data_IF_161299086155
#
_entry.id   IF_161299086155
#
_cell.length_a   1.000
_cell.length_b   1.000
_cell.length_c   1.000
_cell.angle_alpha   90.00
_cell.angle_beta   90.00
_cell.angle_gamma   90.00
#
_symmetry.space_group_name_H-M   'P 1'
#
loop_
_entity.id
_entity.type
_entity.pdbx_description
1 polymer ?
#
# COMPACT_ATOMS: atom_id res chain seq x y z
N UNK A 1 18.39 28.36 8.94
CA UNK A 1 18.95 27.20 8.25
C UNK A 1 17.50 26.65 8.08
N UNK A 2 16.88 25.81 7.35
CA UNK A 2 15.84 25.34 7.32
C UNK A 2 15.47 24.18 8.27
N UNK A 3 14.50 24.22 9.34
CA UNK A 3 14.10 22.91 9.96
C UNK A 3 14.08 21.52 9.48
N UNK A 4 14.90 20.70 10.31
CA UNK A 4 15.05 19.59 9.44
C UNK A 4 13.43 19.18 9.38
N UNK A 5 12.95 18.16 7.75
CA UNK A 5 12.31 17.61 7.57
C UNK A 5 11.51 16.18 7.55
N UNK A 6 10.44 15.75 7.68
CA UNK A 6 10.36 14.31 7.40
C UNK A 6 10.40 13.94 5.95
N UNK A 7 10.46 12.90 5.48
CA UNK A 7 10.24 12.58 3.82
C UNK A 7 8.84 12.74 3.99
N UNK A 8 7.47 12.73 4.74
CA UNK A 8 6.39 12.33 4.37
C UNK A 8 6.37 14.33 4.30
N UNK A 9 6.72 15.55 5.30
CA UNK A 9 6.99 16.58 5.22
C UNK A 9 7.20 17.03 3.74
N UNK A 10 8.18 17.41 3.57
CA UNK A 10 9.29 17.49 1.79
C UNK A 10 7.95 16.78 1.10
N UNK A 11 6.76 15.99 0.68
CA UNK A 11 6.28 15.47 0.06
C UNK A 11 4.82 16.46 0.16
N UNK A 12 4.38 16.58 1.18
CA UNK A 12 3.09 16.88 1.94
C UNK A 12 3.64 18.59 1.23
N UNK A 13 4.76 19.30 1.74
CA UNK A 13 4.65 20.65 1.50
C UNK A 13 4.58 20.83 0.05
N UNK A 14 5.13 20.36 -0.97
CA UNK A 14 5.25 20.35 -2.16
C UNK A 14 4.16 20.18 -2.56
N UNK A 15 3.11 19.77 -2.14
CA UNK A 15 2.03 19.17 -3.01
C UNK A 15 0.69 20.32 -2.57
N UNK A 16 0.80 20.76 -1.24
CA UNK A 16 0.10 21.85 -0.76
C UNK A 16 -0.14 23.35 -1.89
N UNK A 17 -1.56 23.42 -2.42
CA UNK A 17 -2.25 24.28 -2.99
C UNK A 17 -2.26 25.62 -2.63
N UNK A 18 -3.45 25.09 -1.82
CA UNK A 18 -4.29 26.04 -0.70
C UNK A 18 -4.33 25.13 0.65
N UNK A 19 -4.45 26.38 2.15
CA UNK A 19 -4.50 26.00 3.25
C UNK A 19 -6.26 26.58 3.29
N UNK A 20 -7.40 25.80 4.20
CA UNK A 20 -8.15 26.67 4.67
C UNK A 20 -7.47 27.13 6.48
N UNK A 21 -8.85 28.04 6.78
CA UNK A 21 -8.45 27.98 8.07
C UNK A 21 -9.86 27.15 8.79
N UNK A 22 -8.71 26.23 9.93
CA UNK A 22 -9.26 25.04 10.22
C UNK A 22 -8.10 24.06 9.81
N UNK A 23 -7.05 23.98 8.67
CA UNK A 23 -6.08 22.88 8.93
C UNK A 23 -6.21 22.28 8.08
N UNK A 24 -7.10 22.37 6.74
CA UNK A 24 -7.54 20.81 6.00
C UNK A 24 -6.64 21.96 4.49
N UNK A 25 -5.52 20.91 3.79
CA UNK A 25 -4.98 21.36 2.57
C UNK A 25 -5.51 21.24 1.55
N UNK A 26 -5.21 21.48 0.65
CA UNK A 26 -5.96 20.97 -0.93
C UNK A 26 -4.51 20.63 -1.59
N UNK A 27 -4.66 19.69 -1.63
CA UNK A 27 -3.61 18.95 -2.12
C UNK A 27 -3.28 18.05 -4.03
N UNK A 28 -2.29 18.34 -4.55
CA UNK A 28 -2.08 17.97 -6.10
C UNK A 28 -1.97 16.60 -5.75
N UNK A 29 -2.38 16.04 -6.76
CA UNK A 29 -2.48 14.48 -7.12
C UNK A 29 -1.51 14.05 -8.14
N UNK A 30 -0.28 13.42 -8.16
CA UNK A 30 -0.06 13.61 -9.07
C UNK A 30 -0.15 12.61 -10.09
N UNK A 31 -0.51 11.16 -9.20
CA UNK A 31 -0.77 9.85 -10.19
C UNK A 31 -2.15 9.30 -9.32
N UNK A 32 -3.07 9.03 -10.64
CA UNK A 32 -4.11 8.15 -9.74
C UNK A 32 -4.54 6.97 -10.64
N UNK A 33 -4.54 6.08 -9.90
CA UNK A 33 -5.27 4.27 -10.32
C UNK A 33 -6.47 4.11 -10.47
N UNK A 34 -7.10 3.39 -11.60
CA UNK A 34 -8.64 3.40 -10.99
C UNK A 34 -9.06 1.77 -11.59
N UNK A 35 -9.70 1.15 -10.76
CA UNK A 35 -9.90 0.03 -11.07
C UNK A 35 -11.75 -0.04 -11.35
N UNK A 36 -12.16 -1.85 -11.55
CA UNK A 36 -13.63 -1.89 -11.94
C UNK A 36 -14.66 -1.02 -10.89
N UNK A 37 -14.47 -0.80 -9.68
CA UNK A 37 -15.15 0.41 -9.03
C UNK A 37 -15.18 1.39 -8.86
N UNK A 38 -14.23 1.90 -9.58
CA UNK A 38 -14.15 3.26 -9.85
C UNK A 38 -15.50 3.78 -10.74
N UNK A 39 -16.39 3.31 -11.16
CA UNK A 39 -17.58 3.34 -12.39
C UNK A 39 -18.42 4.15 -11.49
N UNK A 40 -18.72 4.23 -10.34
CA UNK A 40 -19.47 5.29 -9.24
C UNK A 40 -19.01 6.52 -9.76
N UNK A 41 -17.66 6.93 -9.51
CA UNK A 41 -16.72 8.03 -9.48
C UNK A 41 -16.95 8.76 -11.43
N UNK A 42 -17.16 7.75 -12.19
CA UNK A 42 -16.97 8.47 -13.57
C UNK A 42 -18.72 8.48 -14.01
N UNK A 43 -19.20 7.51 -13.36
CA UNK A 43 -20.91 8.03 -13.67
C UNK A 43 -21.48 9.37 -12.75
N UNK A 44 -20.97 9.61 -11.82
CA UNK A 44 -20.68 10.67 -10.97
C UNK A 44 -20.32 12.06 -12.02
N UNK A 45 -19.09 11.66 -12.31
CA UNK A 45 -18.69 12.75 -13.50
C UNK A 45 -19.44 13.25 -14.31
N UNK A 46 -19.84 11.99 -15.24
CA UNK A 46 -20.63 12.18 -16.51
C UNK A 46 -21.92 13.03 -15.91
N UNK A 47 -22.95 12.62 -15.12
CA UNK A 47 -24.20 13.12 -14.71
C UNK A 47 -23.94 15.03 -14.58
N UNK A 48 -22.32 15.32 -14.08
CA UNK A 48 -22.39 16.43 -13.85
C UNK A 48 -22.09 17.41 -15.27
N UNK A 49 -21.74 16.50 -16.25
CA UNK A 49 -21.22 16.81 -17.42
C UNK A 49 -19.72 17.46 -17.89
N UNK A 50 -18.67 16.36 -16.90
CA UNK A 50 -17.43 16.75 -16.67
C UNK A 50 -16.79 15.73 -17.33
N UNK A 51 -15.41 15.93 -17.73
CA UNK A 51 -14.59 15.13 -18.20
C UNK A 51 -13.40 15.37 -17.16
N UNK A 52 -12.59 13.88 -17.15
CA UNK A 52 -11.36 13.48 -16.80
C UNK A 52 -10.48 14.86 -16.94
N UNK A 53 -9.88 15.60 -16.10
CA UNK A 53 -8.92 16.21 -15.67
C UNK A 53 -7.50 16.62 -16.80
N UNK A 54 -7.15 15.19 -16.10
CA UNK A 54 -5.59 15.08 -16.42
C UNK A 54 -5.86 13.76 -16.55
N UNK A 55 -6.02 13.00 -17.80
CA UNK A 55 -6.01 11.62 -18.23
C UNK A 55 -4.52 10.94 -18.49
N UNK A 56 -3.64 11.59 -18.95
CA UNK A 56 -2.40 11.22 -18.70
C UNK A 56 -1.43 10.79 -17.31
N UNK A 57 -2.24 11.42 -16.41
CA UNK A 57 -2.02 11.22 -15.12
C UNK A 57 -2.94 9.78 -14.36
N UNK A 58 -3.76 9.43 -15.14
CA UNK A 58 -4.91 8.52 -14.53
C UNK A 58 -4.28 7.13 -15.39
N UNK A 59 -4.49 5.98 -14.88
CA UNK A 59 -4.50 4.84 -14.97
C UNK A 59 -5.15 3.69 -14.66
N UNK A 60 -5.84 3.26 -15.58
CA UNK A 60 -6.91 1.63 -15.22
C UNK A 60 -6.26 0.77 -15.47
N UNK A 61 -6.60 -0.16 -14.57
CA UNK A 61 -6.57 -1.48 -14.56
C UNK A 61 -7.47 -2.89 -13.97
N UNK A 62 -8.11 -3.45 -14.84
CA UNK A 62 -8.74 -4.37 -14.33
C UNK A 62 -8.19 -5.37 -13.60
N UNK A 63 -8.53 -5.93 -12.31
CA UNK A 63 -7.73 -6.74 -11.12
C UNK A 63 -8.94 -7.36 -10.19
N UNK A 64 -9.65 -6.64 -9.65
CA UNK A 64 -10.78 -7.40 -8.91
C UNK A 64 -11.35 -8.61 -9.51
N UNK A 65 -12.02 -8.18 -10.96
CA UNK A 65 -13.17 -9.23 -10.63
C UNK A 65 -12.99 -10.30 -12.04
N UNK A 66 -11.23 -9.93 -12.38
CA UNK A 66 -10.51 -10.44 -13.32
C UNK A 66 -10.91 -12.16 -13.10
N UNK A 67 -11.49 -13.20 -14.22
CA UNK A 67 -11.40 -14.38 -14.45
C UNK A 67 -10.47 -15.55 -14.29
N UNK A 68 -9.65 -15.95 -13.14
CA UNK A 68 -8.31 -16.87 -13.06
C UNK A 68 -8.54 -17.97 -13.81
N UNK A 69 -9.73 -18.46 -13.77
CA UNK A 69 -10.40 -19.74 -15.18
C UNK A 69 -10.65 -19.26 -16.36
N UNK A 70 -10.12 -19.47 -17.68
CA UNK A 70 -10.82 -19.47 -18.79
C UNK A 70 -10.35 -18.65 -19.48
N UNK A 71 -9.61 -17.82 -19.29
CA UNK A 71 -8.56 -16.44 -19.63
C UNK A 71 -8.46 -15.83 -21.23
N UNK A 72 -8.80 -17.38 -21.44
CA UNK A 72 -8.27 -17.25 -22.99
C UNK A 72 -9.37 -16.42 -23.83
N UNK A 73 -10.76 -16.83 -23.27
CA UNK A 73 -11.93 -16.11 -23.82
C UNK A 73 -12.26 -14.25 -22.69
N UNK A 74 -11.23 -13.87 -22.75
CA UNK A 74 -11.25 -12.37 -21.45
C UNK A 74 -12.69 -12.15 -20.99
N UNK A 75 -13.18 -11.18 -21.17
CA UNK A 75 -14.32 -10.87 -20.45
C UNK A 75 -15.32 -12.04 -20.16
N UNK A 76 -15.52 -12.82 -21.19
CA UNK A 76 -16.30 -13.45 -20.75
C UNK A 76 -16.35 -14.83 -20.47
N UNK A 77 -15.30 -15.02 -19.61
CA UNK A 77 -14.72 -16.06 -19.32
C UNK A 77 -14.92 -15.75 -17.03
N UNK A 78 -15.79 -14.84 -17.14
CA UNK A 78 -16.21 -14.31 -15.80
C UNK A 78 -17.86 -14.23 -16.23
N UNK A 79 -18.05 -15.79 -15.00
CA UNK A 79 -19.56 -16.28 -15.30
C UNK A 79 -20.53 -15.31 -14.77
N UNK A 80 -20.01 -13.88 -13.52
CA UNK A 80 -20.93 -13.31 -12.85
C UNK A 80 -21.05 -11.90 -13.79
N UNK A 81 -22.45 -11.94 -13.86
CA UNK A 81 -23.11 -10.48 -15.01
C UNK A 81 -22.66 -9.20 -14.67
N UNK A 82 -22.57 -9.17 -13.25
CA UNK A 82 -22.34 -8.03 -12.83
C UNK A 82 -20.31 -7.61 -12.78
N UNK A 83 -19.65 -8.54 -12.55
CA UNK A 83 -18.15 -8.75 -13.01
C UNK A 83 -18.07 -8.55 -14.37
N UNK A 84 -18.40 -8.98 -15.38
CA UNK A 84 -18.57 -8.51 -16.31
C UNK A 84 -18.61 -7.17 -17.14
N UNK A 85 -19.81 -6.96 -16.94
CA UNK A 85 -20.18 -5.04 -16.62
C UNK A 85 -18.97 -4.55 -16.24
N UNK A 86 -18.82 -4.66 -14.89
CA UNK A 86 -18.08 -3.62 -14.51
C UNK A 86 -16.43 -3.37 -14.95
N UNK A 87 -15.83 -5.23 -15.80
CA UNK A 87 -14.63 -4.54 -16.67
C UNK A 87 -14.90 -3.71 -17.61
N UNK A 88 -16.25 -4.36 -18.43
CA UNK A 88 -16.22 -3.35 -19.90
C UNK A 88 -16.69 -2.25 -19.73
N UNK A 89 -17.20 -1.73 -18.39
CA UNK A 89 -17.51 -0.11 -18.27
C UNK A 89 -16.40 -0.05 -17.87
N UNK A 90 -15.23 -0.22 -17.04
CA UNK A 90 -13.61 0.32 -17.13
C UNK A 90 -12.94 0.73 -18.27
N UNK A 91 -13.48 -0.15 -18.90
CA UNK A 91 -12.90 -0.24 -20.69
C UNK A 91 -13.35 1.28 -21.34
N UNK A 92 -14.47 1.20 -21.22
CA UNK A 92 -15.29 2.47 -21.28
C UNK A 92 -15.27 3.32 -21.34
N UNK A 93 -15.41 3.57 -19.58
CA UNK A 93 -14.22 4.74 -19.57
C UNK A 93 -13.37 5.23 -19.69
N UNK A 94 -11.99 4.49 -19.65
CA UNK A 94 -11.07 5.01 -20.20
C UNK A 94 -11.19 5.15 -21.31
N UNK A 95 -11.48 4.54 -22.57
CA UNK A 95 -11.88 4.86 -23.88
C UNK A 95 -12.04 6.35 -23.97
N UNK A 96 -13.32 6.49 -23.49
CA UNK A 96 -13.72 7.74 -23.59
C UNK A 96 -13.37 9.21 -23.23
N UNK A 97 -12.36 8.94 -21.56
CA UNK A 97 -11.94 9.79 -20.84
C UNK A 97 -10.27 10.05 -21.70
N UNK A 98 -9.73 9.48 -22.39
CA UNK A 98 -8.18 8.83 -22.90
C UNK A 98 -7.05 8.40 -21.93
N UNK A 99 -7.59 7.56 -20.99
CA UNK A 99 -6.99 7.10 -20.11
C UNK A 99 -6.34 5.83 -20.63
N UNK A 100 -4.91 5.62 -20.16
CA UNK A 100 -4.28 4.50 -20.36
C UNK A 100 -4.87 3.09 -19.61
N UNK A 101 -4.86 1.95 -20.21
CA UNK A 101 -5.94 1.11 -19.86
C UNK A 101 -5.23 -0.28 -20.08
N UNK A 102 -4.77 -0.88 -18.90
CA UNK A 102 -4.37 -2.01 -18.87
C UNK A 102 -5.25 -3.27 -18.73
N UNK A 103 -5.87 -3.33 -19.60
CA UNK A 103 -7.14 -4.42 -19.69
C UNK A 103 -7.07 -5.83 -19.80
N UNK A 104 -7.88 -6.93 -19.90
CA UNK A 104 -7.67 -8.14 -20.04
C UNK A 104 -6.45 -8.54 -20.81
N UNK A 105 -6.61 -8.22 -22.02
CA UNK A 105 -5.32 -8.81 -23.13
C UNK A 105 -3.80 -8.14 -23.09
N UNK A 106 -3.27 -6.96 -21.91
CA UNK A 106 -2.78 -6.49 -22.14
C UNK A 106 -1.84 -7.10 -21.30
N UNK A 107 -0.57 -7.92 -21.97
CA UNK A 107 0.84 -8.18 -21.45
C UNK A 107 1.41 -7.27 -20.09
N UNK A 108 1.08 -6.49 -20.18
CA UNK A 108 1.46 -6.08 -18.50
C UNK A 108 -0.07 -6.00 -17.56
N UNK A 109 -0.89 -6.20 -17.87
CA UNK A 109 -1.95 -6.47 -16.74
C UNK A 109 -1.45 -7.38 -15.99
N UNK A 110 -2.13 -6.71 -14.24
CA UNK A 110 -1.90 -7.76 -13.17
C UNK A 110 -2.53 -6.56 -11.80
N UNK A 111 -1.90 -7.23 -11.43
CA UNK A 111 -2.88 -6.67 -9.48
C UNK A 111 -2.21 -4.69 -9.64
N UNK A 112 -3.22 -4.03 -9.49
CA UNK A 112 -2.99 -2.39 -9.43
C UNK A 112 -1.53 -2.31 -8.72
N UNK A 113 -1.21 -2.88 -7.72
CA UNK A 113 -0.49 -2.08 -7.01
C UNK A 113 1.22 -2.96 -7.33
N UNK A 114 0.96 -3.83 -7.87
CA UNK A 114 1.88 -4.47 -8.45
C UNK A 114 2.57 -3.94 -9.79
N UNK A 115 1.61 -3.83 -10.64
CA UNK A 115 1.75 -3.17 -12.15
C UNK A 115 2.61 -1.25 -12.14
N UNK A 116 1.33 -0.71 -11.07
CA UNK A 116 2.35 0.50 -11.07
C UNK A 116 3.91 0.37 -10.39
N UNK A 117 4.79 0.08 -9.44
CA UNK A 117 5.83 -0.11 -9.46
C UNK A 117 6.61 -0.66 -10.51
N UNK A 118 6.01 -1.94 -11.05
CA UNK A 118 7.13 -2.55 -11.98
C UNK A 118 7.00 -1.89 -13.39
N UNK A 119 6.17 -1.30 -13.76
CA UNK A 119 6.18 0.14 -15.18
C UNK A 119 6.40 0.93 -14.93
N UNK A 120 7.12 1.63 -13.57
CA UNK A 120 7.90 2.93 -13.54
C UNK A 120 6.78 3.91 -13.14
N UNK A 121 5.43 3.70 -12.86
CA UNK A 121 4.31 4.66 -12.68
C UNK A 121 4.62 5.53 -11.25
N UNK A 122 4.79 4.24 -10.27
CA UNK A 122 5.10 4.80 -8.86
C UNK A 122 6.51 5.10 -9.15
N UNK A 123 6.88 6.82 -8.19
CA UNK A 123 7.68 7.57 -8.30
C UNK A 123 8.27 7.96 -7.39
N UNK A 124 9.28 7.74 -6.68
CA UNK A 124 9.39 8.61 -5.64
C UNK A 124 9.15 10.32 -5.43
N UNK A 125 8.57 10.83 -4.43
CA UNK A 125 7.96 12.13 -4.10
C UNK A 125 6.90 12.14 -4.83
N UNK A 126 5.85 11.52 -5.12
CA UNK A 126 4.87 11.51 -5.82
C UNK A 126 3.66 11.48 -5.22
N UNK A 127 2.35 12.02 -5.11
CA UNK A 127 1.32 11.58 -4.56
C UNK A 127 0.63 10.60 -5.47
N UNK A 128 0.10 9.38 -4.72
CA UNK A 128 -0.45 9.13 -5.43
C UNK A 128 -2.18 8.75 -4.53
N UNK A 129 -2.93 7.91 -6.03
CA UNK A 129 -3.94 7.36 -4.89
C UNK A 129 -4.92 6.67 -5.87
N UNK A 130 -5.85 5.58 -5.16
CA UNK A 130 -6.44 4.70 -6.07
C UNK A 130 -8.17 4.22 -4.98
N UNK A 131 -8.80 4.22 -5.49
CA UNK A 131 -10.24 3.38 -5.01
C UNK A 131 -9.68 2.55 -4.29
N UNK A 132 -8.77 1.85 -4.16
CA UNK A 132 -8.33 0.63 -3.33
C UNK A 132 -7.63 1.05 -1.70
N UNK A 133 -7.55 0.61 -0.61
CA UNK A 133 -6.96 0.58 0.78
C UNK A 133 -5.29 0.60 0.58
N UNK A 134 -5.06 -0.82 -0.54
CA UNK A 134 -3.44 -0.78 0.07
C UNK A 134 -2.69 0.15 -1.23
N UNK A 135 -3.38 0.73 -1.47
CA UNK A 135 -2.45 1.87 -2.20
C UNK A 135 -1.24 2.76 -1.67
N UNK A 136 -1.20 2.31 0.05
CA UNK A 136 -0.11 2.31 0.60
C UNK A 136 1.19 1.73 -0.02
N UNK A 137 0.94 0.40 -0.66
CA UNK A 137 1.87 -0.24 -1.33
C UNK A 137 2.90 0.62 -1.65
N UNK A 138 2.41 1.68 -2.60
CA UNK A 138 3.80 2.54 -3.60
C UNK A 138 4.71 4.00 -2.70
N UNK A 139 4.17 3.58 -1.22
CA UNK A 139 5.18 4.26 -0.59
C UNK A 139 6.47 3.81 0.03
N UNK A 140 6.54 2.79 -0.42
CA UNK A 140 8.13 1.52 -0.49
C UNK A 140 8.94 2.31 -1.57
N UNK A 141 8.63 3.06 -3.05
CA UNK A 141 9.34 3.79 -2.85
C UNK A 141 9.31 5.24 -2.76
N UNK A 142 8.56 5.99 -1.69
CA UNK A 142 9.08 6.80 -1.28
C UNK A 142 8.32 7.93 -1.62
N UNK A 143 7.18 7.57 -2.28
CA UNK A 143 5.87 8.50 -2.54
C UNK A 143 4.91 8.39 -1.35
N UNK A 144 3.73 9.23 -1.49
CA UNK A 144 2.83 9.52 -0.53
C UNK A 144 1.70 9.12 -1.29
N UNK A 145 1.08 7.75 -0.70
CA UNK A 145 0.56 7.02 -1.41
C UNK A 145 -0.85 6.53 -0.10
N UNK A 146 -2.36 6.69 -0.79
CA UNK A 146 -3.01 6.89 -0.68
C UNK A 146 -4.17 6.02 -1.01
N UNK A 147 -5.44 5.16 -0.25
CA UNK A 147 -6.76 4.99 -0.84
C UNK A 147 -7.86 6.04 -0.67
N UNK A 148 -8.65 6.06 -1.19
CA UNK A 148 -9.81 7.44 -1.58
C UNK A 148 -10.93 6.62 -2.44
N UNK A 149 -12.12 7.03 -1.41
CA UNK A 149 -13.59 6.74 -1.17
C UNK A 149 -14.31 7.40 -3.03
N UNK A 150 -15.00 6.61 -3.65
CA UNK A 150 -15.51 7.36 -4.73
C UNK A 150 -15.91 8.61 -5.02
N UNK A 151 -16.46 9.50 -3.99
CA UNK A 151 -16.48 10.96 -3.83
C UNK A 151 -14.96 11.79 -4.22
N UNK A 152 -14.14 11.19 -3.52
CA UNK A 152 -12.89 11.86 -3.54
C UNK A 152 -12.38 11.57 -5.17
N UNK A 153 -12.36 10.43 -5.06
CA UNK A 153 -11.73 10.05 -6.80
C UNK A 153 -12.71 10.48 -7.67
N UNK A 154 -13.92 10.96 -7.72
CA UNK A 154 -14.73 11.56 -8.13
C UNK A 154 -13.79 13.45 -8.07
N UNK A 155 -13.64 13.79 -7.23
CA UNK A 155 -12.84 15.16 -7.17
C UNK A 155 -11.69 15.52 -8.08
N UNK A 156 -10.73 14.02 -7.63
CA UNK A 156 -9.57 14.00 -8.25
C UNK A 156 -9.74 14.11 -9.95
N UNK A 157 -10.31 13.30 -10.27
CA UNK A 157 -10.72 12.83 -11.74
C UNK A 157 -11.21 14.33 -12.41
N UNK A 158 -12.29 15.06 -11.61
CA UNK A 158 -12.53 16.16 -11.83
C UNK A 158 -11.25 17.58 -12.13
N UNK A 159 -10.38 17.11 -10.37
CA UNK A 159 -9.90 18.29 -10.66
C UNK A 159 -8.32 18.60 -10.36
N UNK A 160 -7.99 17.11 -10.82
CA UNK A 160 -6.48 16.47 -10.07
C UNK A 160 -6.17 16.94 -8.39
N UNK A 161 -7.17 17.37 -7.62
CA UNK A 161 -6.82 17.81 -6.59
C UNK A 161 -7.70 17.14 -5.33
N UNK A 162 -7.44 16.91 -4.38
CA UNK A 162 -8.48 16.81 -3.30
C UNK A 162 -7.81 17.22 -1.65
N UNK A 163 -8.79 17.67 -0.90
CA UNK A 163 -9.43 18.70 0.13
C UNK A 163 -8.60 17.04 1.10
N UNK A 164 -7.77 17.24 2.20
CA UNK A 164 -6.94 16.19 3.35
C UNK A 164 -6.86 17.41 4.22
N UNK A 165 -7.14 16.86 5.69
CA UNK A 165 -6.45 16.59 6.85
C UNK A 165 -5.21 16.51 6.68
N UNK A 166 -4.23 17.28 7.16
CA UNK A 166 -2.93 17.04 7.48
C UNK A 166 -2.27 15.84 8.61
N UNK A 167 -2.21 14.26 7.78
CA UNK A 167 -2.06 12.99 9.06
C UNK A 167 -0.64 13.43 9.96
N UNK A 168 -0.65 12.84 11.16
CA UNK A 168 0.36 13.08 11.78
C UNK A 168 1.57 12.26 11.04
N UNK A 169 2.65 12.07 11.96
CA UNK A 169 3.60 11.08 11.48
C UNK A 169 3.73 10.40 12.41
N UNK A 170 4.46 8.61 11.97
CA UNK A 170 4.84 8.17 13.32
C UNK A 170 5.89 6.77 12.20
N UNK A 171 7.15 7.08 13.13
CA UNK A 171 8.45 6.68 12.63
C UNK A 171 8.19 5.31 13.48
N UNK A 172 8.23 3.66 12.67
CA UNK A 172 9.05 2.74 13.40
C UNK A 172 10.42 2.75 12.49
N UNK A 173 11.26 2.55 13.38
CA UNK A 173 12.36 1.48 13.18
C UNK A 173 12.61 0.39 13.56
N UNK A 174 13.13 -0.36 12.66
CA UNK A 174 13.35 -1.41 12.73
C UNK A 174 15.11 -1.65 12.69
N UNK A 175 16.03 -1.89 13.48
CA UNK A 175 17.21 -2.09 13.50
C UNK A 175 17.52 -3.54 13.73
N UNK A 176 19.25 -3.99 13.24
CA UNK A 176 19.66 -5.11 13.50
C UNK A 176 19.44 -5.87 11.57
N UNK A 177 19.89 -6.77 11.78
CA UNK A 177 19.89 -7.73 10.71
C UNK A 177 18.95 -8.55 10.82
N UNK A 178 18.31 -8.65 10.04
CA UNK A 178 17.00 -9.86 9.83
C UNK A 178 18.02 -11.73 9.81
N UNK A 179 17.31 -12.30 10.24
CA UNK A 179 17.64 -13.66 10.56
C UNK A 179 17.16 -14.32 9.09
N UNK A 180 17.65 -15.65 8.51
CA UNK A 180 17.44 -16.12 7.60
C UNK A 180 15.92 -16.78 7.50
N UNK A 181 15.26 -16.32 6.40
CA UNK A 181 13.93 -16.97 6.77
C UNK A 181 13.10 -15.89 6.73
N UNK A 182 13.50 -14.76 7.57
CA UNK A 182 12.81 -13.57 7.75
C UNK A 182 12.46 -12.29 6.91
N UNK A 183 11.59 -12.21 6.48
CA UNK A 183 11.16 -11.49 5.30
C UNK A 183 10.48 -10.17 5.59
N UNK A 184 10.13 -9.01 4.50
CA UNK A 184 9.54 -8.20 5.06
C UNK A 184 8.01 -8.73 4.90
N UNK A 185 7.38 -9.21 5.13
CA UNK A 185 6.07 -10.13 5.67
C UNK A 185 6.55 -10.35 7.16
N UNK A 186 7.30 -10.88 7.48
CA UNK A 186 7.55 -11.43 8.96
C UNK A 186 7.72 -9.64 9.72
N UNK A 187 8.48 -9.03 9.36
CA UNK A 187 8.80 -7.61 9.55
C UNK A 187 7.32 -6.64 10.16
N UNK A 188 6.34 -6.90 8.84
CA UNK A 188 5.38 -6.41 9.07
C UNK A 188 4.38 -7.06 9.63
N UNK A 189 4.34 -7.75 9.89
CA UNK A 189 3.20 -8.84 10.71
C UNK A 189 3.95 -8.44 12.67
N UNK A 190 5.08 -8.39 12.89
CA UNK A 190 5.33 -8.01 14.39
C UNK A 190 5.39 -6.76 14.61
N UNK A 191 5.47 -5.46 13.38
CA UNK A 191 4.85 -4.21 13.80
C UNK A 191 3.19 -4.03 14.38
N UNK A 192 2.40 -5.04 13.50
CA UNK A 192 1.34 -4.71 13.23
C UNK A 192 0.73 -5.48 15.14
N UNK A 193 1.70 -6.50 15.11
CA UNK A 193 1.05 -7.38 16.60
C UNK A 193 1.72 -6.17 17.81
N UNK A 194 2.76 -5.51 17.45
CA UNK A 194 3.13 -4.58 18.66
C UNK A 194 2.41 -3.36 19.00
N UNK A 195 2.02 -3.06 17.70
CA UNK A 195 0.99 -1.53 17.58
C UNK A 195 -0.55 -1.73 17.66
N UNK A 196 -0.94 -2.99 16.82
CA UNK A 196 -2.49 -3.41 17.02
C UNK A 196 -2.88 -2.55 15.49
N UNK A 197 -4.14 -2.87 15.10
CA UNK A 197 -4.57 -2.83 13.99
C UNK A 197 -5.31 -0.96 14.38
N UNK A 198 -5.80 -0.47 14.99
CA UNK A 198 -5.54 1.12 15.52
C UNK A 198 -4.29 1.63 15.50
N UNK A 199 -3.29 0.98 15.90
CA UNK A 199 -2.03 1.45 16.01
C UNK A 199 -1.53 2.64 15.39
N UNK A 200 -1.50 3.01 14.45
CA UNK A 200 -1.14 4.13 13.34
C UNK A 200 -2.59 4.71 12.80
N UNK A 201 -3.82 4.81 13.70
CA UNK A 201 -4.88 5.57 13.13
C UNK A 201 -4.30 7.35 12.91
N UNK A 202 -4.83 7.66 12.31
CA UNK A 202 -4.37 9.02 11.60
C UNK A 202 -3.02 9.50 11.52
N UNK A 203 -2.10 8.58 11.04
CA UNK A 203 -0.49 8.47 10.93
C UNK A 203 -0.45 7.98 9.97
N UNK A 204 0.84 8.80 9.09
CA UNK A 204 1.50 8.65 8.01
C UNK A 204 2.43 7.40 9.27
N UNK A 205 2.86 6.24 8.27
CA UNK A 205 3.97 5.79 8.53
C UNK A 205 5.27 6.13 7.95
N UNK A 206 6.25 6.25 8.67
CA UNK A 206 7.72 5.73 8.06
C UNK A 206 8.53 4.93 8.58
N UNK A 207 8.77 3.94 7.74
CA UNK A 207 9.42 2.88 8.05
C UNK A 207 10.95 3.15 7.61
N UNK A 208 11.61 2.62 9.03
CA UNK A 208 13.21 3.04 8.74
C UNK A 208 13.92 2.46 9.53
N UNK A 209 15.59 1.89 9.46
CA UNK A 209 16.25 1.18 9.92
C UNK A 209 17.18 0.23 9.83
N UNK A 210 18.17 -0.15 9.85
CA UNK A 210 19.23 -1.12 8.92
C UNK A 210 17.95 -2.30 8.64
N UNK A 211 17.18 -3.07 9.28
CA UNK A 211 16.31 -3.98 8.71
C UNK A 211 15.38 -3.64 7.64
N UNK A 212 14.67 -2.74 7.74
CA UNK A 212 14.29 -2.01 6.63
C UNK A 212 15.08 -1.70 5.09
N UNK A 213 15.88 -1.37 5.21
CA UNK A 213 17.01 -0.75 4.28
C UNK A 213 17.33 -2.41 3.18
N UNK A 214 17.63 -3.15 4.08
CA UNK A 214 17.86 -4.64 4.44
C UNK A 214 17.13 -5.43 3.22
N UNK A 215 15.90 -4.93 3.26
CA UNK A 215 14.52 -5.60 2.79
C UNK A 215 15.30 -5.31 0.81
N UNK A 216 14.93 -6.57 0.28
CA UNK A 216 14.86 -5.72 -1.58
C UNK A 216 13.58 -4.92 -1.48
N UNK A 217 13.46 -4.52 -3.04
CA UNK A 217 12.46 -3.00 -2.98
C UNK A 217 10.84 -3.76 -2.56
N UNK A 218 10.70 -5.22 -3.01
CA UNK A 218 9.51 -5.84 -3.26
C UNK A 218 9.06 -6.39 -1.56
N UNK A 219 9.95 -6.62 -0.62
CA UNK A 219 10.02 -6.82 0.73
C UNK A 219 9.72 -5.40 0.92
N UNK A 220 10.23 -4.27 0.79
CA UNK A 220 9.32 -2.68 1.11
C UNK A 220 8.21 -2.89 0.41
N UNK A 221 7.74 -3.28 -0.36
CA UNK A 221 6.17 -3.27 -0.93
C UNK A 221 5.32 -3.82 0.13
N UNK A 222 5.85 -5.28 0.18
CA UNK A 222 4.95 -5.98 1.31
C UNK A 222 5.07 -4.98 2.58
N UNK A 223 5.64 -4.65 3.24
CA UNK A 223 6.04 -3.68 4.42
C UNK A 223 4.93 -2.41 4.54
N UNK A 224 5.08 -1.58 3.58
CA UNK A 224 3.98 -0.66 2.84
C UNK A 224 2.47 -0.93 2.51
N UNK A 225 2.45 -1.78 1.80
CA UNK A 225 0.71 -2.70 1.31
C UNK A 225 0.59 -2.97 2.80
N UNK A 226 1.06 -3.38 3.89
CA UNK A 226 0.47 -3.98 4.87
C UNK A 226 0.48 -2.74 5.75
N UNK A 227 0.61 -1.36 5.48
CA UNK A 227 0.05 -0.76 6.96
C UNK A 227 -0.87 -0.04 7.14
N UNK A 228 -1.91 -0.41 6.13
CA UNK A 228 -3.37 -0.30 6.36
C UNK A 228 -3.81 -0.82 7.25
N UNK A 229 -3.67 -2.10 7.72
CA UNK A 229 -3.39 -3.33 8.55
C UNK A 229 -3.34 -2.77 10.01
N UNK A 230 -2.24 -1.36 10.05
CA UNK A 230 -2.30 -0.92 11.77
C UNK A 230 -2.65 0.50 11.90
N UNK A 231 -3.96 0.83 10.70
CA UNK A 231 -4.71 1.55 10.64
C UNK A 231 -4.08 2.89 10.11
N UNK A 232 -2.96 3.09 9.50
CA UNK A 232 -2.28 3.81 8.98
C UNK A 232 -3.22 4.61 7.76
N UNK A 233 -3.02 5.68 7.51
CA UNK A 233 -3.32 6.32 6.54
C UNK A 233 -2.22 6.32 5.24
N UNK A 234 -1.24 5.44 5.72
CA UNK A 234 0.08 5.69 4.12
C UNK A 234 0.93 4.30 4.99
N UNK A 235 1.92 4.06 4.14
CA UNK A 235 3.28 3.63 4.51
C UNK A 235 4.20 4.00 3.65
N UNK A 236 5.50 4.78 4.32
CA UNK A 236 6.35 5.25 3.14
C UNK A 236 8.05 4.38 3.81
N UNK A 237 8.82 4.65 3.02
CA UNK A 237 9.76 4.11 2.85
C UNK A 237 10.95 5.04 2.09
N UNK A 238 11.88 6.05 2.52
CA UNK A 238 12.84 6.73 2.32
C UNK A 238 13.78 6.01 0.89
N UNK A 239 13.78 6.52 -0.14
CA UNK A 239 14.29 6.04 -1.63
C UNK A 239 15.71 6.45 -1.09
N UNK A 240 16.30 4.85 -2.01
CA UNK A 240 17.57 4.80 -1.92
C UNK A 240 17.85 4.41 -2.96
N UNK A 241 19.30 3.86 -3.35
CA UNK A 241 19.99 3.52 -4.31
C UNK A 241 19.32 1.85 -5.17
N UNK A 242 18.74 1.24 -4.01
CA UNK A 242 18.19 0.07 -4.43
C UNK A 242 16.77 0.37 -4.87
N UNK A 243 16.38 1.34 -4.30
CA UNK A 243 14.56 2.06 -5.67
C UNK A 243 15.00 2.34 -6.55
N UNK A 244 16.04 3.22 -6.73
CA UNK A 244 16.69 4.34 -8.14
C UNK A 244 17.19 2.53 -9.28
N UNK A 245 17.87 1.90 -8.61
CA UNK A 245 18.16 0.65 -9.92
C UNK A 245 16.99 0.19 -9.75
N UNK A 246 15.89 -0.08 -9.32
CA UNK A 246 14.80 -0.93 -9.33
C UNK A 246 13.69 0.11 -10.71
N UNK A 247 13.78 1.55 -10.31
CA UNK A 247 13.44 2.08 -11.19
C UNK A 247 13.75 2.62 -13.11
N UNK A 248 15.33 2.05 -13.43
CA UNK A 248 16.27 2.26 -14.07
C UNK A 248 15.56 1.44 -15.64
N UNK A 249 15.26 2.40 -16.45
CA UNK A 249 14.46 2.01 -17.49
C UNK A 249 13.57 1.00 -17.52
N UNK A 250 12.51 1.44 -16.45
CA UNK A 250 11.46 0.84 -16.70
C UNK A 250 10.38 1.87 -17.55
N UNK A 251 9.32 1.50 -18.24
CA UNK A 251 8.72 2.13 -18.96
C UNK A 251 7.83 3.54 -19.04
N UNK A 252 8.12 3.96 -17.94
CA UNK A 252 6.70 5.31 -17.33
C UNK A 252 8.30 5.70 -16.24
N UNK A 253 9.63 5.12 -16.15
CA UNK A 253 10.21 6.02 -15.39
C UNK A 253 10.88 6.66 -16.29
N UNK A 254 11.49 8.24 -15.75
CA UNK A 254 11.88 9.01 -16.75
C UNK A 254 13.26 8.92 -17.52
N UNK A 255 13.55 9.16 -18.49
CA UNK A 255 14.88 8.64 -19.59
C UNK A 255 15.81 9.65 -19.95
N UNK A 256 17.27 9.71 -19.78
CA UNK A 256 17.90 10.12 -20.64
C UNK A 256 18.24 11.20 -19.91
N UNK A 257 18.61 12.97 -19.84
CA UNK A 257 18.28 14.09 -19.21
C UNK A 257 16.97 14.28 -18.06
N UNK A 258 16.18 13.78 -18.49
CA UNK A 258 15.02 13.54 -17.24
C UNK A 258 15.22 12.70 -15.76
N UNK A 259 15.78 11.03 -16.05
CA UNK A 259 15.93 10.66 -15.48
C UNK A 259 17.38 10.96 -14.60
N UNK A 260 18.62 11.54 -15.08
CA UNK A 260 19.36 12.47 -14.22
C UNK A 260 18.72 13.63 -13.00
N UNK A 261 17.75 14.58 -13.74
CA UNK A 261 17.13 15.32 -12.99
C UNK A 261 16.60 15.07 -11.84
N UNK A 262 15.21 13.45 -12.36
CA UNK A 262 14.60 12.86 -11.26
C UNK A 262 15.67 12.20 -9.80
N UNK A 263 16.52 11.98 -10.65
CA UNK A 263 17.42 11.23 -10.03
C UNK A 263 18.18 11.93 -8.81
N UNK A 264 18.48 13.09 -9.04
CA UNK A 264 18.62 14.23 -8.33
C UNK A 264 18.20 14.46 -7.68
N UNK A 265 16.96 14.97 -7.71
CA UNK A 265 15.99 15.17 -6.74
C UNK A 265 15.12 13.67 -5.85
N UNK A 266 15.25 12.85 -6.18
CA UNK A 266 14.82 11.67 -5.55
C UNK A 266 16.06 11.55 -4.41
N UNK A 267 17.17 12.00 -4.17
CA UNK A 267 18.57 11.78 -3.50
C UNK A 267 18.34 13.21 -2.31
N UNK A 268 17.25 14.03 -2.36
CA UNK A 268 16.77 15.03 -1.74
C UNK A 268 15.49 14.15 -0.25
N UNK A 269 15.15 13.42 -0.90
CA UNK A 269 13.69 13.13 -0.22
C UNK A 269 13.99 12.59 0.76
N UNK A 270 14.86 11.30 1.74
CA UNK A 270 15.13 10.77 2.42
C UNK A 270 15.26 12.02 3.79
N UNK A 271 14.62 11.28 4.63
CA UNK A 271 14.55 11.94 6.11
C UNK A 271 15.76 13.04 6.31
N UNK A 272 15.69 14.12 6.59
CA UNK A 272 16.57 15.23 7.31
C UNK A 272 17.22 14.72 8.89
N UNK A 273 18.42 14.75 9.26
CA UNK A 273 18.88 14.00 9.86
C UNK A 273 18.52 15.47 11.49
N UNK A 274 17.87 14.93 12.35
CA UNK A 274 17.00 15.31 13.32
C UNK A 274 15.52 15.92 13.13
N UNK A 275 15.39 15.22 11.99
CA UNK A 275 13.75 15.36 11.90
C UNK A 275 12.70 14.53 13.03
N UNK A 276 11.70 15.44 13.36
CA UNK A 276 10.73 15.23 14.85
C UNK A 276 9.59 14.69 13.83
N UNK A 277 9.30 13.42 14.33
CA UNK A 277 8.20 12.39 14.08
C UNK A 277 6.66 13.19 15.79
N UNK A 278 5.38 12.83 14.99
CA UNK A 278 4.47 12.99 16.78
C UNK A 278 4.72 11.98 16.83
N UNK A 279 5.23 10.90 16.93
CA UNK A 279 4.89 9.57 17.47
C UNK A 279 6.56 8.67 17.29
N UNK A 280 7.38 7.52 18.00
CA UNK A 280 8.01 6.49 17.76
C UNK A 280 7.57 5.41 18.05
N UNK A 281 8.20 4.22 17.55
CA UNK A 281 7.87 2.84 17.55
C UNK A 281 9.53 2.18 17.24
N UNK A 282 10.04 1.24 18.19
CA UNK A 282 11.14 0.62 17.69
C UNK A 282 11.25 -1.06 17.94
N UNK A 283 11.65 -1.32 16.81
CA UNK A 283 11.75 -3.30 17.17
C UNK A 283 13.28 -3.54 16.59
N UNK A 284 13.77 -4.63 17.64
CA UNK A 284 15.03 -5.30 17.21
C UNK A 284 14.53 -6.48 16.31
N UNK A 285 15.43 -6.01 14.54
CA UNK A 285 15.11 -6.95 13.22
C UNK A 285 15.72 -8.22 13.62
N UNK A 286 17.20 -8.11 14.43
CA UNK A 286 17.39 -9.94 15.06
C UNK A 286 16.71 -10.46 15.61
N UNK A 287 16.19 -10.11 16.40
CA UNK A 287 15.09 -10.89 17.34
C UNK A 287 13.83 -11.09 16.90
N UNK A 288 13.45 -10.97 15.62
CA UNK A 288 12.60 -11.15 14.83
C UNK A 288 12.64 -12.68 14.13
N UNK A 289 11.72 -13.69 14.13
CA UNK A 289 11.23 -14.84 13.51
C UNK A 289 10.35 -15.04 12.67
N UNK A 290 10.20 -15.56 11.61
CA UNK A 290 9.05 -15.53 10.78
C UNK A 290 7.94 -16.05 11.47
N UNK A 291 6.65 -15.17 10.92
CA UNK A 291 5.31 -15.14 11.88
C UNK A 291 4.53 -15.63 10.94
N UNK A 292 3.51 -15.32 11.49
CA UNK A 292 1.92 -15.81 11.29
C UNK A 292 0.96 -15.43 12.05
N UNK A 293 -0.02 -15.07 11.22
CA UNK A 293 -1.16 -14.74 12.01
C UNK A 293 -2.46 -15.96 12.20
N UNK A 294 -2.48 -16.03 13.59
CA UNK A 294 -3.13 -17.54 13.69
C UNK A 294 -4.82 -17.22 13.88
N UNK A 295 -5.46 -16.19 14.12
CA UNK A 295 -6.54 -15.53 14.26
C UNK A 295 -7.14 -15.19 13.26
N UNK A 296 -8.28 -14.08 13.06
CA UNK A 296 -9.41 -13.69 12.26
C UNK A 296 -8.73 -12.47 11.81
N UNK A 297 -7.57 -11.32 12.61
CA UNK A 297 -7.22 -9.81 12.79
C UNK A 297 -5.81 -10.18 12.46
N UNK A 298 -5.13 -9.47 11.52
CA UNK A 298 -3.67 -9.64 11.09
C UNK A 298 -2.74 -9.11 12.45
N UNK A 299 -3.78 -8.38 13.64
CA UNK A 299 -2.92 -8.31 14.85
C UNK A 299 -2.67 -9.43 15.49
N UNK A 300 -3.49 -10.46 15.37
CA UNK A 300 -3.08 -11.77 16.28
C UNK A 300 -1.74 -12.10 15.60
N UNK A 301 -0.64 -11.75 15.30
CA UNK A 301 0.34 -12.85 14.87
C UNK A 301 1.22 -12.79 15.88
N UNK A 302 1.76 -14.02 15.84
CA UNK A 302 3.05 -14.70 16.96
C UNK A 302 3.95 -15.01 15.74
N UNK A 303 5.37 -14.75 16.46
CA UNK A 303 6.36 -15.52 15.79
C UNK A 303 5.98 -17.13 15.71
N UNK A 304 6.89 -17.79 14.85
CA UNK A 304 6.65 -19.17 14.21
C UNK A 304 6.62 -20.63 15.68
N UNK A 305 7.71 -20.21 16.56
CA UNK A 305 8.17 -20.92 17.75
C UNK A 305 7.40 -20.45 18.77
N UNK A 306 5.96 -19.75 18.48
CA UNK A 306 4.94 -19.60 19.95
C UNK A 306 4.06 -20.33 19.73
N UNK A 307 3.15 -20.30 20.85
CA UNK A 307 2.07 -21.20 21.08
C UNK A 307 0.93 -20.10 21.27
N UNK A 308 -0.54 -20.70 20.62
CA UNK A 308 -1.81 -19.77 20.53
C UNK A 308 -1.83 -19.11 21.93
N UNK A 309 -2.20 -18.06 22.24
CA UNK A 309 -2.55 -17.46 23.70
C UNK A 309 -3.90 -18.17 24.36
N UNK A 310 -4.05 -17.88 25.88
CA UNK A 310 -5.04 -18.32 26.21
C UNK A 310 -5.72 -17.14 26.60
N UNK A 311 -7.26 -16.59 26.23
CA UNK A 311 -7.75 -15.31 26.30
C UNK A 311 -7.70 -15.17 27.76
N UNK A 312 -7.67 -15.32 28.66
CA UNK A 312 -7.95 -15.47 29.91
C UNK A 312 -6.51 -15.09 30.72
N UNK A 313 -5.45 -15.28 29.87
CA UNK A 313 -4.18 -14.50 29.91
C UNK A 313 -4.16 -12.77 29.54
N UNK A 314 -4.93 -12.42 28.64
CA UNK A 314 -4.79 -11.29 28.09
C UNK A 314 -5.66 -10.09 29.00
N UNK A 315 -4.59 -9.17 29.28
CA UNK A 315 -5.22 -7.95 30.53
C UNK A 315 -6.51 -7.22 30.04
N UNK A 316 -6.48 -7.19 28.98
CA UNK A 316 -8.09 -6.32 28.12
C UNK A 316 -8.67 -6.65 27.93
N UNK A 317 -10.16 -6.33 28.33
CA UNK A 317 -11.62 -7.11 28.15
C UNK A 317 -11.77 -7.42 26.65
N UNK A 318 -11.48 -6.60 25.55
CA UNK A 318 -11.69 -6.68 24.66
C UNK A 318 -11.49 -7.56 23.59
N UNK A 319 -9.69 -7.24 23.86
CA UNK A 319 -8.83 -8.37 23.13
C UNK A 319 -9.32 -9.61 23.71
N UNK A 320 -9.43 -10.02 25.01
CA UNK A 320 -10.08 -11.25 25.41
C UNK A 320 -11.52 -11.58 25.08
N UNK A 321 -12.55 -11.22 24.70
CA UNK A 321 -13.64 -11.50 23.61
C UNK A 321 -13.19 -11.54 22.92
N UNK A 322 -12.55 -11.01 22.03
CA UNK A 322 -12.25 -11.10 20.44
C UNK A 322 -11.37 -12.38 20.21
N UNK A 323 -9.98 -12.67 21.19
CA UNK A 323 -9.51 -14.22 20.95
C UNK A 323 -10.29 -15.51 21.20
N UNK A 324 -10.84 -15.16 21.76
CA UNK A 324 -12.08 -16.20 22.42
C UNK A 324 -12.65 -16.47 20.95
N UNK A 325 -13.17 -15.23 20.55
CA UNK A 325 -13.96 -15.71 18.78
C UNK A 325 -13.61 -16.50 18.21
N UNK A 326 -12.10 -15.28 18.18
CA UNK A 326 -10.97 -16.14 17.40
C UNK A 326 -10.70 -17.40 17.26
N UNK A 327 -10.71 -18.16 17.88
CA UNK A 327 -10.19 -19.35 18.48
C UNK A 327 -11.48 -20.39 18.28
N UNK A 328 -12.93 -20.23 18.73
CA UNK A 328 -14.45 -20.39 18.19
C UNK A 328 -13.85 -20.50 16.09
N UNK A 329 -13.80 -19.45 15.61
CA UNK A 329 -13.59 -19.35 14.72
C UNK A 329 -12.73 -20.14 13.42
N UNK A 330 -11.74 -20.13 14.00
CA UNK A 330 -10.36 -20.79 13.59
C UNK A 330 -10.10 -22.29 13.95
N UNK A 331 -11.23 -22.92 14.76
CA UNK A 331 -11.28 -24.24 15.49
C UNK A 331 -9.94 -24.65 16.49
N UNK A 332 -9.48 -23.68 17.00
CA UNK A 332 -8.19 -23.69 17.82
C UNK A 332 -8.10 -23.17 19.31
N UNK A 333 -7.22 -24.33 19.87
CA UNK A 333 -7.24 -24.67 21.06
C UNK A 333 -5.70 -23.64 21.73
N UNK A 334 -6.53 -22.87 22.93
CA UNK A 334 -5.32 -22.27 23.33
C UNK A 334 -4.19 -23.05 23.91
N UNK A 335 -2.74 -22.82 23.98
CA UNK A 335 -1.94 -23.50 23.75
C UNK A 335 -1.26 -24.49 22.77
N UNK A 336 -2.05 -24.21 21.75
CA UNK A 336 -1.92 -25.40 20.75
C UNK A 336 -0.56 -24.47 19.87
N UNK A 337 0.65 -25.00 19.89
CA UNK A 337 1.99 -24.26 18.91
C UNK A 337 1.67 -24.37 17.24
N UNK A 338 2.05 -23.19 16.85
CA UNK A 338 1.75 -22.63 16.06
C UNK A 338 2.55 -23.69 15.01
N UNK A 339 3.32 -24.59 14.80
CA UNK A 339 4.16 -26.05 13.86
C UNK A 339 2.84 -26.93 13.98
N UNK A 340 1.94 -27.28 15.00
CA UNK A 340 1.17 -28.31 15.19
C UNK A 340 0.20 -28.10 14.20
N UNK A 341 -0.71 -26.31 14.01
CA UNK A 341 -1.83 -26.69 13.05
C UNK A 341 -1.24 -27.45 11.45
N UNK A 342 -2.24 -28.12 11.30
CA UNK A 342 -2.63 -28.49 10.05
C UNK A 342 -2.76 -27.78 8.84
N UNK A 343 -2.15 -27.82 7.79
CA UNK A 343 -2.71 -27.09 6.49
C UNK A 343 -3.43 -27.80 5.27
N UNK A 344 -4.11 -28.01 4.66
CA UNK A 344 -5.04 -28.26 4.38
C UNK A 344 -4.72 -27.85 2.81
N UNK A 345 -4.68 -26.48 2.59
CA UNK A 345 -4.58 -25.73 1.42
C UNK A 345 -3.16 -24.74 1.45
N UNK A 346 -2.41 -23.98 0.66
CA UNK A 346 -1.44 -23.05 0.66
C UNK A 346 -1.95 -22.49 -0.65
N UNK A 347 -1.83 -20.90 -0.58
CA UNK A 347 -1.59 -20.06 -2.02
C UNK A 347 -0.62 -18.75 -2.04
N UNK A 348 -0.39 -19.01 -2.79
CA UNK A 348 0.82 -17.51 -3.09
C UNK A 348 0.70 -16.63 -3.96
N UNK A 349 1.05 -15.84 -3.82
CA UNK A 349 0.49 -15.15 -4.57
C UNK A 349 -0.21 -13.82 -3.58
N UNK A 350 -1.12 -12.44 -4.19
CA UNK A 350 -2.10 -11.16 -3.52
C UNK A 350 -1.45 -10.23 -4.46
N UNK A 351 -1.77 -9.44 -4.10
CA UNK A 351 -1.26 -7.55 -4.14
C UNK A 351 0.14 -7.61 -3.28
N UNK A 352 0.31 -8.05 -2.13
CA UNK A 352 1.16 -7.88 -1.00
C UNK A 352 2.41 -8.60 -1.39
N UNK A 353 1.84 -9.76 -1.96
CA UNK A 353 3.33 -11.29 -2.33
C UNK A 353 3.41 -11.87 -3.38
N UNK A 354 4.10 -11.62 -4.01
CA UNK A 354 3.24 -12.63 -5.68
C UNK A 354 4.04 -12.50 -7.27
N UNK A 355 5.27 -11.17 -6.22
CA UNK A 355 6.61 -11.09 -7.48
C UNK A 355 7.28 -12.37 -7.27
N UNK A 356 8.51 -12.06 -8.07
CA UNK A 356 9.40 -13.14 -8.73
C UNK A 356 10.27 -13.40 -7.13
N UNK A 357 10.46 -12.60 -6.44
CA UNK A 357 11.45 -13.19 -5.34
C UNK A 357 10.64 -13.52 -4.41
N UNK A 358 9.11 -13.82 -4.07
CA UNK A 358 8.25 -14.50 -3.28
C UNK A 358 7.36 -15.78 -3.73
N UNK A 359 8.45 -16.22 -5.12
CA UNK A 359 8.40 -17.35 -5.87
C UNK A 359 9.48 -18.38 -5.58
#
# INVERSE_FOLDING_TARGET
MTAPRTLFDKIWDRHVILEKPGGDALLHIDRNFVHEGSFHAFGALAKDGRRVRKPRQTFAVADHYVPTVGRERGVDAAEDADARHMIRLLEENSRVNGIAHFGLDDARQGIVHVIGPELGITQPGLTITCGDSHTSTHGALGAYAFGTGASQLKQILATQCLWMKRPQTLQVVVNGKLAPGVTGKDVVLAIIARIGTAGATGHVIEFAGAAIRGLSVEGRLTVCNMAIEAGARAGMIAPDDAVYQYLHGREYAPKGADWDRALAQWRTLPTDDGARFDRGVALDGAALEPMLTWGTSPEEALPVSARIPDPQTLGDADKRAHAAQALVYMDLKPGTALTDIRIDRAFIGSCTNGRIEDL
#
